data_IF_862525784973
#
_entry.id   IF_862525784973
#
_cell.length_a   1.000
_cell.length_b   1.000
_cell.length_c   1.000
_cell.angle_alpha   90.00
_cell.angle_beta   90.00
_cell.angle_gamma   90.00
#
_symmetry.space_group_name_H-M   'P 1'
#
loop_
_entity.id
_entity.type
_entity.pdbx_description
1 polymer ?
#
# COMPACT_ATOMS: atom_id res chain seq x y z
N UNK A 1 5.46 1.80 -33.54
CA UNK A 1 6.00 1.45 -31.90
C UNK A 1 4.39 1.51 -31.09
N UNK A 2 3.66 0.22 -30.89
CA UNK A 2 3.14 1.09 -29.91
C UNK A 2 3.47 1.22 -28.99
N UNK A 3 3.06 2.30 -27.83
CA UNK A 3 3.11 2.80 -26.77
C UNK A 3 2.93 1.68 -25.80
N UNK A 4 3.40 0.82 -24.96
CA UNK A 4 3.30 -0.12 -23.84
C UNK A 4 2.01 0.92 -23.29
N UNK A 5 0.75 0.54 -23.03
CA UNK A 5 -0.50 1.27 -21.97
C UNK A 5 -0.07 0.22 -20.37
N UNK A 6 0.19 1.17 -19.10
CA UNK A 6 -0.10 0.49 -17.74
C UNK A 6 -1.12 -0.24 -17.91
N UNK A 7 -1.93 -1.36 -17.50
CA UNK A 7 -2.58 -2.40 -16.55
C UNK A 7 -2.55 -2.69 -15.63
N UNK A 8 -3.59 -1.57 -14.61
CA UNK A 8 -3.28 -1.82 -13.39
C UNK A 8 -4.12 -2.97 -12.61
N UNK A 9 -5.32 -3.91 -14.25
CA UNK A 9 -5.63 -4.88 -13.47
C UNK A 9 -5.35 -6.18 -13.30
N UNK A 10 -3.78 -6.11 -13.75
CA UNK A 10 -3.03 -7.11 -13.69
C UNK A 10 -3.16 -7.28 -12.16
N UNK A 11 -2.91 -6.58 -11.73
CA UNK A 11 -2.57 -6.86 -9.66
C UNK A 11 -4.42 -7.12 -9.23
N UNK A 12 -5.10 -7.34 -10.07
CA UNK A 12 -7.01 -7.59 -9.58
C UNK A 12 -6.80 -9.43 -9.40
N UNK A 13 -6.96 -9.77 -8.79
CA UNK A 13 -6.41 -11.06 -8.91
C UNK A 13 -8.72 -11.75 -8.21
N UNK A 14 -8.60 -13.51 -8.73
CA UNK A 14 -10.16 -13.94 -8.46
C UNK A 14 -10.64 -13.70 -6.91
N UNK A 15 -9.45 -13.73 -5.86
CA UNK A 15 -9.46 -13.32 -4.64
C UNK A 15 -10.27 -11.90 -3.97
N UNK A 16 -10.35 -10.77 -4.82
CA UNK A 16 -10.14 -9.65 -4.87
C UNK A 16 -12.05 -9.58 -4.84
N UNK A 17 -11.83 -8.78 -3.68
CA UNK A 17 -13.78 -8.74 -3.28
C UNK A 17 -13.88 -6.97 -3.12
N UNK A 18 -13.70 -6.26 -3.92
CA UNK A 18 -14.54 -4.79 -4.04
C UNK A 18 -15.68 -4.71 -4.03
N UNK A 19 -16.14 -3.67 -3.20
CA UNK A 19 -17.49 -3.07 -2.94
C UNK A 19 -17.90 -1.98 -3.14
N UNK A 20 -17.01 -1.09 -3.01
CA UNK A 20 -16.81 0.25 -2.97
C UNK A 20 -15.39 0.64 -3.69
N UNK A 21 -15.13 1.51 -4.86
CA UNK A 21 -14.19 1.81 -5.92
C UNK A 21 -14.35 3.28 -6.08
N UNK A 22 -13.09 4.25 -6.29
CA UNK A 22 -12.78 5.10 -6.63
C UNK A 22 -12.01 5.27 -7.85
N UNK A 23 -12.34 5.31 -9.41
CA UNK A 23 -11.44 5.69 -10.11
C UNK A 23 -11.17 6.90 -10.10
N UNK A 24 -9.88 7.14 -10.35
CA UNK A 24 -9.46 8.97 -10.41
C UNK A 24 -8.19 9.13 -12.00
N UNK A 25 -9.26 10.15 -12.47
CA UNK A 25 -9.14 10.42 -14.04
C UNK A 25 -8.72 9.36 -14.74
N UNK A 26 -8.84 8.06 -14.99
CA UNK A 26 -8.52 7.15 -15.33
C UNK A 26 -9.55 6.11 -16.17
N UNK A 27 -10.47 6.92 -16.62
CA UNK A 27 -11.90 6.50 -17.29
C UNK A 27 -11.62 4.98 -18.22
N UNK A 28 -10.45 4.58 -18.62
CA UNK A 28 -10.25 3.08 -19.26
C UNK A 28 -10.71 2.31 -18.44
N UNK A 29 -10.60 2.27 -17.00
CA UNK A 29 -10.59 1.23 -15.96
C UNK A 29 -12.40 0.84 -15.58
N UNK A 30 -13.19 2.13 -15.94
CA UNK A 30 -14.68 1.66 -15.86
C UNK A 30 -15.15 0.92 -16.09
N UNK A 31 -15.20 0.50 -17.36
CA UNK A 31 -15.94 -1.29 -18.21
C UNK A 31 -15.55 -2.15 -18.01
N UNK A 32 -13.84 -2.39 -17.67
CA UNK A 32 -13.40 -3.57 -16.75
C UNK A 32 -13.71 -3.72 -15.57
N UNK A 33 -14.00 -2.78 -14.66
CA UNK A 33 -14.09 -2.97 -13.18
C UNK A 33 -15.58 -3.26 -12.85
N UNK A 34 -16.42 -2.43 -14.18
CA UNK A 34 -18.20 -2.72 -13.84
C UNK A 34 -17.97 -4.19 -14.28
N UNK A 35 -17.78 -4.49 -15.31
CA UNK A 35 -17.50 -5.99 -16.00
C UNK A 35 -17.08 -6.88 -14.89
N UNK A 36 -16.30 -6.80 -14.09
CA UNK A 36 -15.29 -7.85 -13.24
C UNK A 36 -16.05 -7.68 -11.97
N UNK A 37 -16.87 -6.30 -11.29
CA UNK A 37 -17.50 -6.25 -9.97
C UNK A 37 -18.93 -5.27 -10.11
N UNK A 38 -19.72 -6.42 -11.05
CA UNK A 38 -21.28 -6.03 -11.08
C UNK A 38 -21.91 -5.11 -9.89
N UNK A 39 -21.64 -5.58 -8.72
CA UNK A 39 -22.28 -5.27 -7.58
C UNK A 39 -21.49 -4.23 -6.75
N UNK A 40 -20.26 -3.63 -7.12
CA UNK A 40 -19.66 -2.58 -6.34
C UNK A 40 -20.04 -1.27 -7.05
N UNK A 41 -20.21 -0.24 -5.84
CA UNK A 41 -20.30 1.10 -6.16
C UNK A 41 -19.24 1.82 -7.00
N UNK A 42 -19.17 2.19 -7.96
CA UNK A 42 -17.90 2.54 -8.37
C UNK A 42 -18.34 4.03 -9.01
N UNK A 43 -17.38 4.68 -8.03
CA UNK A 43 -17.60 6.43 -8.88
C UNK A 43 -15.73 6.91 -9.19
N UNK A 44 -16.20 7.87 -10.32
CA UNK A 44 -15.03 8.59 -10.73
C UNK A 44 -15.03 10.05 -10.36
N UNK A 45 -13.59 9.92 -10.19
CA UNK A 45 -13.02 11.50 -10.51
C UNK A 45 -12.30 11.86 -11.43
N UNK A 46 -12.87 12.97 -12.09
CA UNK A 46 -12.01 13.49 -13.10
C UNK A 46 -12.18 14.92 -12.72
N UNK A 47 -10.79 15.64 -13.66
CA UNK A 47 -11.09 17.32 -13.75
C UNK A 47 -11.81 17.70 -15.16
N UNK A 48 -11.76 16.53 -16.55
CA UNK A 48 -12.04 16.48 -17.58
C UNK A 48 -13.82 17.11 -17.46
N UNK A 49 -14.35 17.85 -17.65
CA UNK A 49 -15.76 18.16 -17.99
C UNK A 49 -16.40 17.26 -18.94
N UNK A 50 -15.69 17.01 -19.49
CA UNK A 50 -16.27 16.31 -21.24
C UNK A 50 -16.60 14.83 -20.87
N UNK A 51 -15.75 14.11 -19.74
CA UNK A 51 -16.10 13.01 -19.30
C UNK A 51 -17.69 12.55 -18.40
N UNK A 52 -18.62 12.29 -18.78
CA UNK A 52 -19.61 12.02 -17.84
C UNK A 52 -20.08 10.82 -17.98
N UNK A 53 -20.16 9.78 -16.75
CA UNK A 53 -20.30 8.33 -16.26
C UNK A 53 -21.00 8.51 -14.91
N UNK A 54 -21.92 7.26 -14.96
CA UNK A 54 -22.48 6.67 -13.35
C UNK A 54 -21.54 7.53 -12.48
N UNK A 55 -22.11 8.56 -11.12
CA UNK A 55 -21.59 8.81 -10.25
C UNK A 55 -20.05 9.27 -10.44
N UNK A 56 -20.07 9.82 -11.74
CA UNK A 56 -19.06 11.00 -11.79
C UNK A 56 -18.89 12.23 -11.01
N UNK A 57 -18.13 12.67 -10.07
CA UNK A 57 -17.35 13.58 -9.99
C UNK A 57 -16.46 14.17 -10.83
N UNK A 58 -17.19 16.06 -11.08
CA UNK A 58 -16.10 16.74 -11.94
C UNK A 58 -15.15 17.48 -10.26
N UNK A 59 -13.89 17.31 -10.54
CA UNK A 59 -13.27 17.98 -9.07
C UNK A 59 -11.67 17.47 -9.69
N UNK A 60 -10.58 18.32 -9.44
CA UNK A 60 -9.55 18.52 -9.34
C UNK A 60 -8.85 17.96 -8.50
N UNK A 61 -8.58 16.34 -8.02
CA UNK A 61 -8.00 16.18 -6.78
C UNK A 61 -6.69 16.59 -6.77
N UNK A 62 -5.95 17.41 -7.52
CA UNK A 62 -4.70 18.07 -7.23
C UNK A 62 -4.85 19.49 -6.59
N UNK A 63 -5.63 19.90 -6.40
CA UNK A 63 -6.14 21.19 -5.52
C UNK A 63 -7.25 20.72 -4.30
N UNK A 64 -8.28 20.02 -4.68
CA UNK A 64 -9.33 19.98 -4.16
C UNK A 64 -9.53 18.82 -3.12
N UNK A 65 -9.76 18.57 -1.78
CA UNK A 65 -10.08 17.42 -1.18
C UNK A 65 -11.25 16.48 -1.84
N UNK A 66 -11.12 15.39 -2.25
CA UNK A 66 -12.35 14.59 -2.28
C UNK A 66 -13.07 14.74 -1.24
N UNK A 67 -14.94 14.77 -1.44
CA UNK A 67 -15.97 14.54 -1.22
C UNK A 67 -16.58 13.33 -0.48
N UNK A 68 -15.73 12.47 0.23
CA UNK A 68 -15.56 11.09 0.58
C UNK A 68 -15.62 11.09 2.14
N UNK A 69 -16.16 10.05 2.87
CA UNK A 69 -16.07 9.70 4.23
C UNK A 69 -14.62 8.88 4.40
N UNK A 70 -13.89 8.97 4.91
CA UNK A 70 -12.91 8.46 5.54
C UNK A 70 -13.29 7.20 5.81
N UNK A 71 -12.18 6.11 5.21
CA UNK A 71 -12.14 4.75 4.59
C UNK A 71 -13.58 4.07 4.74
N UNK A 72 -13.81 5.03 3.35
CA UNK A 72 -14.94 4.37 1.97
C UNK A 72 -14.77 3.32 1.07
N UNK A 73 -13.86 3.40 0.94
CA UNK A 73 -13.12 2.77 -0.46
C UNK A 73 -12.50 1.41 -0.25
N UNK A 74 -13.09 0.27 -0.97
CA UNK A 74 -11.93 -0.94 -0.74
C UNK A 74 -10.97 -0.88 -1.92
N UNK A 75 -10.93 -0.04 -2.83
CA UNK A 75 -9.70 0.03 -4.22
C UNK A 75 -10.12 1.37 -4.71
N UNK A 76 -8.80 2.57 -4.34
CA UNK A 76 -8.92 3.31 -5.07
C UNK A 76 -7.70 2.66 -6.72
N UNK A 77 -8.22 3.31 -7.77
CA UNK A 77 -7.41 3.24 -8.60
C UNK A 77 -7.39 4.37 -9.93
N UNK A 78 -5.64 4.59 -10.58
CA UNK A 78 -5.83 5.31 -10.57
C UNK A 78 -4.32 5.28 -11.42
N UNK A 79 -3.63 5.72 -12.92
CA UNK A 79 -2.42 5.72 -13.30
C UNK A 79 -2.16 7.12 -13.44
N UNK A 80 -0.54 6.92 -13.02
CA UNK A 80 0.34 8.39 -13.25
C UNK A 80 -0.02 9.35 -12.59
N UNK A 81 -0.74 9.18 -11.45
CA UNK A 81 -1.71 10.42 -10.58
C UNK A 81 -0.83 11.11 -9.72
N UNK A 82 0.75 10.39 -9.43
CA UNK A 82 1.77 11.46 -8.51
C UNK A 82 2.98 12.33 -9.42
N UNK A 83 2.69 12.09 -11.07
CA UNK A 83 3.65 12.52 -11.95
C UNK A 83 2.96 13.63 -11.98
N UNK A 84 1.82 14.12 -12.00
CA UNK A 84 1.23 15.65 -12.48
C UNK A 84 1.14 16.59 -11.42
N UNK A 85 1.32 15.85 -9.98
CA UNK A 85 1.07 16.86 -8.92
C UNK A 85 2.56 17.68 -8.50
N UNK A 86 2.23 18.61 -7.66
CA UNK A 86 3.17 19.45 -6.97
C UNK A 86 3.77 18.90 -5.51
N UNK A 87 3.01 17.86 -4.69
CA UNK A 87 2.98 17.26 -3.48
C UNK A 87 2.72 15.74 -3.37
N UNK A 88 3.07 15.01 -4.12
CA UNK A 88 2.63 14.21 -4.44
C UNK A 88 2.47 12.82 -3.09
N UNK A 89 3.58 13.32 -2.06
CA UNK A 89 3.25 12.66 -0.67
C UNK A 89 1.72 13.27 -0.03
N UNK A 90 1.14 14.32 -0.03
CA UNK A 90 0.07 14.81 1.24
C UNK A 90 -1.04 14.11 -0.27
N UNK A 91 -0.91 13.94 -1.56
CA UNK A 91 -2.09 13.75 -2.79
C UNK A 91 -2.04 11.30 -1.99
N UNK A 92 -1.06 11.16 -1.65
CA UNK A 92 -1.01 9.59 -1.75
C UNK A 92 -1.02 9.58 -0.06
N UNK A 93 -0.84 10.35 0.42
CA UNK A 93 -1.51 10.15 1.94
C UNK A 93 -2.76 10.39 2.17
N UNK A 94 -3.52 11.44 1.25
CA UNK A 94 -4.78 11.58 1.32
C UNK A 94 -5.75 10.63 1.20
N UNK A 95 -5.36 9.79 -0.21
CA UNK A 95 -5.85 8.81 -1.03
C UNK A 95 -6.08 7.80 -0.04
N UNK A 96 -4.77 7.30 1.17
CA UNK A 96 -4.91 6.51 2.14
C UNK A 96 -5.62 6.65 3.29
N UNK A 97 -6.37 8.14 3.45
CA UNK A 97 -7.57 8.48 4.48
C UNK A 97 -8.86 7.80 3.75
N UNK A 98 -8.97 7.71 2.45
CA UNK A 98 -10.22 7.19 2.06
C UNK A 98 -10.12 5.59 2.18
N UNK A 99 -9.14 5.27 1.88
CA UNK A 99 -9.25 3.66 1.59
C UNK A 99 -9.66 2.81 3.21
N UNK A 100 -10.28 1.97 3.20
CA UNK A 100 -10.11 0.77 4.15
C UNK A 100 -9.45 0.24 4.67
N UNK A 101 -9.14 -0.33 5.29
CA UNK A 101 -7.66 -0.61 6.22
C UNK A 101 -7.52 -1.95 5.53
N UNK A 102 -8.53 -3.13 5.13
CA UNK A 102 -8.56 -3.69 4.08
C UNK A 102 -8.06 -3.39 2.57
N UNK A 103 -8.31 -2.22 2.43
CA UNK A 103 -8.08 -1.95 0.49
C UNK A 103 -6.64 -1.36 0.48
N UNK A 104 -6.74 -0.80 -0.82
CA UNK A 104 -5.49 -1.26 -1.52
C UNK A 104 -5.56 0.63 -2.74
N UNK A 105 -4.60 0.86 -3.01
CA UNK A 105 -4.35 1.73 -4.36
C UNK A 105 -3.47 1.03 -5.39
N UNK A 106 -4.13 1.01 -6.78
CA UNK A 106 -3.66 0.68 -7.41
C UNK A 106 -3.49 1.85 -8.45
N UNK A 107 -1.70 1.93 -8.39
CA UNK A 107 -1.17 3.06 -9.33
C UNK A 107 0.10 2.43 -10.22
N UNK A 108 0.53 3.98 -11.27
CA UNK A 108 1.62 3.58 -11.56
C UNK A 108 2.71 4.73 -11.55
N UNK A 109 3.73 4.45 -12.55
CA UNK A 109 4.70 5.83 -12.39
C UNK A 109 5.79 5.30 -13.53
N UNK A 110 6.23 6.29 -14.23
CA UNK A 110 7.53 6.08 -15.42
C UNK A 110 8.72 6.58 -14.72
N UNK A 111 9.35 4.93 -14.92
CA UNK A 111 10.80 4.81 -14.69
C UNK A 111 11.97 5.97 -14.74
N UNK A 112 12.69 6.70 -13.98
CA UNK A 112 13.54 7.64 -14.60
C UNK A 112 14.39 6.72 -15.20
N UNK A 113 14.75 5.89 -14.51
CA UNK A 113 15.82 5.02 -15.17
C UNK A 113 15.77 4.32 -16.41
N UNK A 114 14.50 4.22 -17.33
CA UNK A 114 14.13 3.56 -18.24
C UNK A 114 15.08 3.95 -19.60
N UNK A 115 16.02 3.40 -20.02
CA UNK A 115 16.78 3.38 -20.99
C UNK A 115 16.16 4.34 -22.14
N UNK A 116 15.15 4.86 -22.14
CA UNK A 116 14.64 5.47 -23.09
C UNK A 116 14.51 7.45 -22.26
N UNK A 117 14.87 7.11 -21.26
CA UNK A 117 14.82 8.77 -20.54
C UNK A 117 16.39 9.16 -20.54
N UNK A 118 17.03 8.16 -20.14
CA UNK A 118 18.33 8.32 -20.16
C UNK A 118 18.95 8.99 -21.62
N UNK A 119 18.30 7.75 -22.85
CA UNK A 119 18.66 8.27 -24.00
C UNK A 119 18.45 9.50 -24.42
N UNK A 120 17.05 10.27 -23.81
CA UNK A 120 17.11 11.41 -24.37
C UNK A 120 17.66 12.64 -23.17
N UNK A 121 17.91 12.05 -21.99
CA UNK A 121 18.91 12.92 -21.18
C UNK A 121 20.24 13.32 -21.65
N UNK A 122 20.96 12.05 -22.44
CA UNK A 122 22.10 12.08 -22.91
C UNK A 122 22.74 12.83 -23.95
N UNK A 123 21.22 12.86 -24.92
CA UNK A 123 21.08 14.05 -26.09
C UNK A 123 20.64 15.17 -25.42
N UNK A 124 20.82 15.75 -23.85
CA UNK A 124 20.46 17.18 -23.25
C UNK A 124 19.07 17.53 -23.87
N UNK A 125 18.54 16.88 -24.01
CA UNK A 125 16.87 16.17 -24.35
C UNK A 125 15.98 16.06 -23.02
N UNK A 126 15.37 16.77 -22.43
CA UNK A 126 14.25 16.95 -21.25
C UNK A 126 13.23 17.68 -21.71
N UNK A 127 12.02 17.33 -22.23
CA UNK A 127 10.74 17.52 -21.94
C UNK A 127 9.64 16.36 -21.98
N UNK A 128 8.80 17.27 -21.68
CA UNK A 128 7.40 16.45 -21.62
C UNK A 128 6.16 17.12 -20.59
N UNK A 129 5.17 16.46 -20.65
CA UNK A 129 4.09 17.51 -19.39
C UNK A 129 4.32 16.78 -18.23
N UNK A 130 5.10 15.95 -18.16
CA UNK A 130 5.21 15.00 -16.77
C UNK A 130 5.61 16.10 -15.65
N UNK A 131 5.75 16.04 -15.08
CA UNK A 131 6.39 17.31 -14.03
C UNK A 131 7.13 16.66 -13.39
N UNK A 132 7.16 15.21 -13.32
CA UNK A 132 7.71 14.47 -12.19
C UNK A 132 8.36 13.08 -12.08
N UNK A 133 9.56 12.39 -12.28
CA UNK A 133 9.75 10.99 -12.76
C UNK A 133 10.00 10.49 -11.86
N UNK A 134 10.12 8.93 -11.41
CA UNK A 134 10.60 8.16 -10.30
C UNK A 134 11.04 7.40 -10.48
N UNK A 135 12.32 7.16 -9.43
CA UNK A 135 12.85 5.67 -8.87
C UNK A 135 11.75 4.81 -8.37
N UNK A 136 12.46 3.75 -8.31
CA UNK A 136 11.33 2.04 -7.98
C UNK A 136 11.46 2.70 -6.57
N UNK A 137 12.40 2.96 -5.78
CA UNK A 137 13.21 3.05 -4.12
C UNK A 137 12.37 4.25 -3.86
N UNK A 138 12.34 5.35 -4.90
CA UNK A 138 11.68 6.35 -3.99
C UNK A 138 10.50 7.14 -3.85
N UNK A 139 9.84 5.95 -5.20
CA UNK A 139 8.69 5.61 -5.21
C UNK A 139 8.17 5.11 -3.77
N UNK A 140 8.76 3.97 -3.72
CA UNK A 140 8.32 2.99 -2.40
C UNK A 140 8.51 4.01 -1.22
N UNK A 141 9.42 3.97 -0.96
CA UNK A 141 9.45 5.39 0.28
C UNK A 141 8.40 6.15 0.09
N UNK A 142 8.41 6.76 -0.70
CA UNK A 142 6.45 7.98 -0.59
C UNK A 142 5.70 7.11 -0.09
N UNK A 143 5.55 6.20 -0.21
CA UNK A 143 4.02 5.27 -0.37
C UNK A 143 4.02 4.90 1.46
N UNK A 144 5.35 4.42 1.71
CA UNK A 144 5.55 3.99 2.99
C UNK A 144 5.59 5.04 4.20
N UNK A 145 5.79 6.35 3.73
CA UNK A 145 5.62 7.87 4.26
C UNK A 145 4.42 8.00 4.09
N UNK A 146 3.33 7.92 3.50
CA UNK A 146 2.25 8.04 3.30
C UNK A 146 1.27 7.19 3.72
N UNK A 147 1.99 6.28 4.65
CA UNK A 147 1.03 5.09 5.15
C UNK A 147 0.03 3.89 5.30
N UNK A 148 0.88 3.33 3.75
CA UNK A 148 1.02 2.34 3.42
C UNK A 148 1.67 1.57 4.01
N UNK A 149 1.23 0.28 3.90
CA UNK A 149 2.18 -1.05 5.14
C UNK A 149 3.14 -1.76 3.98
N UNK A 150 2.34 -2.32 2.64
CA UNK A 150 2.87 -3.29 1.93
C UNK A 150 2.82 -2.50 0.70
N UNK A 151 3.95 -2.69 -0.28
CA UNK A 151 3.96 -2.06 -1.47
C UNK A 151 4.54 -2.98 -2.51
N UNK A 152 3.36 -3.47 -3.44
CA UNK A 152 3.94 -4.75 -4.40
C UNK A 152 4.35 -3.86 -5.93
N UNK A 153 5.17 -3.83 -6.19
CA UNK A 153 5.53 -3.26 -7.64
C UNK A 153 5.59 -4.73 -8.93
N UNK A 154 4.84 -4.50 -9.95
CA UNK A 154 5.25 -5.24 -11.43
C UNK A 154 5.66 -4.44 -12.88
N UNK A 155 6.52 -4.89 -13.14
CA UNK A 155 7.53 -3.95 -14.26
C UNK A 155 6.80 -4.52 -15.66
N UNK A 156 6.52 -2.91 -15.92
CA UNK A 156 5.98 -2.99 -17.82
C UNK A 156 7.30 -3.15 -18.15
N UNK A 157 7.96 -4.41 -18.97
CA UNK A 157 9.30 -4.29 -19.59
C UNK A 157 9.50 -3.66 -21.08
N UNK A 158 9.91 -2.61 -21.63
CA UNK A 158 10.57 -2.66 -22.69
C UNK A 158 11.61 -2.60 -23.52
N UNK A 159 12.26 -3.25 -24.12
CA UNK A 159 13.75 -4.35 -24.71
C UNK A 159 14.29 -2.86 -25.09
N UNK A 160 15.41 -2.41 -24.52
CA UNK A 160 16.22 -2.20 -25.20
C UNK A 160 17.44 -2.20 -25.96
N UNK A 161 17.75 -1.51 -26.80
CA UNK A 161 18.62 -1.88 -27.85
C UNK A 161 20.15 -2.50 -27.00
N UNK A 162 20.57 -3.88 -27.51
CA UNK A 162 21.74 -4.21 -26.76
C UNK A 162 22.91 -3.51 -26.94
N UNK A 163 23.30 -2.56 -27.69
CA UNK A 163 23.94 -2.15 -27.70
C UNK A 163 23.96 -0.11 -26.78
N UNK A 164 22.84 -0.05 -26.69
CA UNK A 164 22.79 0.93 -25.77
C UNK A 164 22.68 0.47 -24.32
N UNK A 165 21.91 -0.85 -24.28
CA UNK A 165 22.12 -1.05 -22.79
C UNK A 165 23.43 -1.90 -21.84
N UNK A 166 24.28 -2.25 -22.90
CA UNK A 166 25.97 -2.49 -22.94
C UNK A 166 26.26 -1.32 -22.29
N UNK A 167 26.47 0.11 -23.48
CA UNK A 167 27.11 1.00 -22.75
C UNK A 167 26.77 1.94 -21.70
N UNK A 168 25.06 1.57 -21.26
CA UNK A 168 25.05 2.49 -19.84
C UNK A 168 25.33 1.59 -18.81
N UNK A 169 25.28 0.33 -18.89
CA UNK A 169 25.81 -0.93 -17.85
C UNK A 169 27.43 -0.26 -17.90
N UNK A 170 28.19 0.17 -18.57
CA UNK A 170 29.71 0.09 -19.08
C UNK A 170 29.42 1.85 -18.44
N UNK A 171 28.72 2.28 -18.70
CA UNK A 171 28.98 3.76 -18.09
C UNK A 171 28.17 3.72 -16.65
N UNK A 172 28.38 2.61 -15.79
CA UNK A 172 28.06 2.71 -14.57
C UNK A 172 26.96 2.45 -13.65
N UNK A 173 25.90 2.48 -14.65
CA UNK A 173 24.50 2.09 -14.49
C UNK A 173 23.69 0.76 -14.10
N UNK A 174 23.56 0.28 -13.05
CA UNK A 174 23.22 -1.14 -12.63
C UNK A 174 21.75 -1.14 -13.48
N UNK A 175 21.33 -2.67 -13.48
CA UNK A 175 20.25 -3.20 -14.17
C UNK A 175 20.20 -3.96 -13.13
N UNK A 176 19.40 -3.98 -12.16
CA UNK A 176 18.97 -4.79 -10.72
C UNK A 176 17.26 -5.11 -11.35
N UNK A 177 16.97 -6.24 -11.88
CA UNK A 177 15.89 -6.73 -12.06
C UNK A 177 15.28 -5.95 -13.49
N UNK A 178 16.22 -5.83 -14.38
CA UNK A 178 16.33 -5.06 -15.30
C UNK A 178 15.39 -3.45 -15.60
N UNK A 179 15.92 -3.12 -14.86
CA UNK A 179 14.85 -2.02 -14.22
C UNK A 179 15.84 -0.98 -15.61
N UNK A 180 16.83 -0.69 -16.28
CA UNK A 180 16.83 -0.10 -17.45
C UNK A 180 16.02 -0.21 -18.15
N UNK A 181 15.39 -1.64 -18.20
CA UNK A 181 14.35 -1.91 -19.39
C UNK A 181 12.60 -1.67 -19.18
N UNK A 182 12.37 -1.17 -17.46
CA UNK A 182 11.11 -1.03 -17.36
C UNK A 182 10.90 0.37 -17.60
N UNK A 183 9.88 0.27 -18.50
CA UNK A 183 8.91 1.92 -19.02
C UNK A 183 8.24 2.05 -17.80
N UNK A 184 7.13 1.58 -17.27
CA UNK A 184 6.52 1.54 -16.25
C UNK A 184 6.86 0.92 -14.95
N UNK A 185 6.66 0.96 -13.96
CA UNK A 185 5.98 0.26 -12.61
C UNK A 185 4.54 0.50 -12.51
N UNK A 186 3.97 -0.80 -12.20
CA UNK A 186 2.72 -0.91 -12.09
C UNK A 186 2.82 -1.07 -10.35
N UNK A 187 1.98 -0.40 -9.55
CA UNK A 187 2.09 -0.24 -7.92
C UNK A 187 0.92 -0.83 -7.48
N UNK A 188 0.76 -2.22 -6.47
CA UNK A 188 -0.15 -2.03 -5.25
C UNK A 188 -0.03 -1.66 -4.34
N UNK A 189 -0.61 -0.68 -3.19
CA UNK A 189 0.07 0.03 -2.03
C UNK A 189 -1.66 -0.65 -1.36
N UNK A 190 -1.17 -1.48 -0.06
CA UNK A 190 -2.29 -1.56 0.71
C UNK A 190 -1.65 -1.15 1.89
N UNK A 191 -2.70 -0.69 2.38
CA UNK A 191 -2.81 0.19 3.89
C UNK A 191 -2.40 -0.67 4.63
N UNK A 192 -3.18 -2.17 4.90
CA UNK A 192 -2.66 -3.37 6.01
C UNK A 192 -1.76 -4.10 5.30
N UNK A 193 -0.83 -4.91 5.62
CA UNK A 193 -0.28 -6.44 5.56
C UNK A 193 -1.39 -7.21 5.18
N UNK A 194 -1.37 -8.15 3.96
CA UNK A 194 -2.14 -8.97 3.73
C UNK A 194 -2.76 -9.77 4.35
N UNK A 195 -1.70 -10.42 5.37
CA UNK A 195 -1.92 -11.34 6.40
C UNK A 195 -3.12 -10.68 7.79
N UNK A 196 -2.66 -8.98 7.94
CA UNK A 196 -3.48 -8.31 8.63
C UNK A 196 -4.48 -8.18 8.15
N UNK A 197 -4.88 -8.23 7.11
CA UNK A 197 -5.86 -7.57 6.53
C UNK A 197 -7.29 -8.70 6.54
N UNK A 198 -6.82 -9.59 6.01
CA UNK A 198 -8.11 -11.35 6.34
C UNK A 198 -8.44 -10.89 7.75
N UNK A 199 -7.38 -11.08 8.97
CA UNK A 199 -7.84 -11.25 9.80
C UNK A 199 -8.33 -9.57 10.34
N UNK A 200 -8.40 -8.91 10.30
CA UNK A 200 -8.61 -7.82 10.61
C UNK A 200 -10.22 -7.37 10.49
N UNK A 201 -10.56 -8.35 9.51
CA UNK A 201 -12.22 -8.70 8.82
C UNK A 201 -13.01 -9.37 9.53
N UNK A 202 -12.28 -10.21 10.28
CA UNK A 202 -12.59 -11.02 11.37
C UNK A 202 -13.61 -10.87 12.30
N UNK A 203 -12.55 -9.45 13.10
CA UNK A 203 -12.99 -9.20 14.39
C UNK A 203 -13.65 -7.25 14.01
N UNK A 204 -14.54 -7.34 15.03
CA UNK A 204 -15.69 -5.81 15.02
C UNK A 204 -14.15 -4.59 15.44
N UNK A 205 -14.37 -3.47 14.53
CA UNK A 205 -14.28 -2.32 15.09
C UNK A 205 -14.01 -2.31 16.70
N UNK A 206 -15.43 -2.64 17.67
CA UNK A 206 -15.28 -2.20 19.01
C UNK A 206 -13.99 -3.34 19.49
N UNK A 207 -13.60 -4.72 18.78
CA UNK A 207 -12.98 -5.25 19.15
C UNK A 207 -11.37 -5.37 19.45
N UNK A 208 -11.34 -4.77 18.11
CA UNK A 208 -10.02 -4.27 17.84
C UNK A 208 -9.55 -2.85 18.70
N UNK A 209 -10.30 -2.15 18.75
CA UNK A 209 -10.24 -0.87 19.91
C UNK A 209 -9.78 -1.51 21.42
N UNK A 210 -10.84 -2.41 22.07
CA UNK A 210 -10.49 -3.19 23.27
C UNK A 210 -9.33 -3.69 23.11
N UNK A 211 -8.74 -4.64 22.07
CA UNK A 211 -7.67 -4.58 22.16
C UNK A 211 -6.52 -4.07 22.24
N UNK A 212 -6.41 -3.18 21.68
CA UNK A 212 -5.55 -2.21 21.39
C UNK A 212 -5.55 -0.98 22.52
N UNK A 213 -6.31 -0.49 23.53
CA UNK A 213 -6.84 -0.19 24.67
C UNK A 213 -5.32 -1.19 25.50
N UNK A 214 -5.98 -2.68 25.76
CA UNK A 214 -5.56 -3.70 26.58
C UNK A 214 -3.69 -3.78 26.37
N UNK A 215 -3.29 -3.85 25.29
CA UNK A 215 -2.11 -3.67 24.63
C UNK A 215 -1.59 -2.19 25.09
N UNK A 216 -2.18 -1.21 24.87
CA UNK A 216 -1.32 -0.03 25.54
C UNK A 216 -1.26 -0.19 26.99
N UNK A 217 -2.26 -0.36 27.67
CA UNK A 217 -2.36 -0.60 29.00
C UNK A 217 -1.33 -1.30 29.82
N UNK A 218 -1.06 -2.56 28.92
CA UNK A 218 0.40 -3.71 29.07
C UNK A 218 1.26 -2.68 28.96
N UNK A 219 1.85 -2.03 28.12
CA UNK A 219 3.40 -1.68 27.86
C UNK A 219 3.32 -0.10 28.39
N UNK A 220 1.93 0.24 29.08
CA UNK A 220 2.64 1.48 30.23
C UNK A 220 2.27 1.19 30.98
N UNK A 221 2.03 -0.32 31.47
CA UNK A 221 2.53 -0.46 33.21
C UNK A 221 0.76 0.15 33.70
N UNK A 222 -0.18 -0.06 33.04
CA UNK A 222 -1.56 0.46 33.90
C UNK A 222 -2.49 -0.66 34.02
N UNK A 223 -2.48 -0.69 35.62
CA UNK A 223 -3.54 -1.95 35.55
C UNK A 223 -2.86 -3.36 35.25
N UNK A 224 -1.98 -3.20 35.31
CA UNK A 224 -1.47 -4.98 34.18
C UNK A 224 -1.79 -5.82 34.32
N UNK A 225 -1.72 -6.45 36.00
CA UNK A 225 -2.63 -7.71 35.80
C UNK A 225 -3.70 -8.20 35.37
N UNK A 226 -4.69 -6.54 35.86
CA UNK A 226 -6.14 -6.89 35.26
C UNK A 226 -6.55 -6.77 33.69
N UNK A 227 -5.41 -5.93 33.23
CA UNK A 227 -4.96 -5.54 31.56
C UNK A 227 -4.86 -6.68 30.75
N UNK A 228 -3.47 -8.03 31.60
CA UNK A 228 -3.36 -8.88 30.89
C UNK A 228 -4.44 -10.60 31.52
N UNK A 229 -4.98 -9.96 32.54
CA UNK A 229 -6.91 -11.08 32.52
C UNK A 229 -7.24 -11.01 31.74
N UNK A 230 -7.62 -9.24 31.22
CA UNK A 230 -8.71 -9.06 30.32
C UNK A 230 -8.36 -9.46 28.92
N UNK A 231 -6.72 -9.04 28.26
CA UNK A 231 -6.48 -9.59 27.36
C UNK A 231 -6.64 -10.68 26.71
N UNK A 232 -6.62 -12.00 27.64
CA UNK A 232 -7.01 -13.43 27.31
C UNK A 232 -7.94 -13.42 27.55
N UNK A 233 -9.14 -13.14 28.55
CA UNK A 233 -10.35 -13.23 28.09
C UNK A 233 -10.48 -12.59 26.63
N UNK A 234 -10.55 -11.62 26.68
CA UNK A 234 -10.65 -10.88 25.00
C UNK A 234 -10.12 -12.09 24.05
N UNK A 235 -9.16 -12.67 24.43
CA UNK A 235 -8.19 -13.94 23.50
C UNK A 235 -9.43 -14.71 23.37
N UNK A 236 -9.83 -15.45 24.25
CA UNK A 236 -10.66 -16.62 24.33
C UNK A 236 -11.84 -16.05 23.54
N UNK A 237 -12.60 -15.16 24.52
CA UNK A 237 -13.79 -15.39 24.11
C UNK A 237 -14.12 -14.93 22.55
N UNK A 238 -13.30 -14.36 21.57
CA UNK A 238 -13.51 -13.91 20.40
C UNK A 238 -12.63 -15.06 19.32
N UNK A 239 -12.09 -16.31 19.98
CA UNK A 239 -11.68 -16.97 19.02
C UNK A 239 -10.42 -16.06 18.31
N UNK A 240 -9.12 -15.14 19.51
CA UNK A 240 -8.03 -14.75 18.72
C UNK A 240 -6.77 -16.02 18.46
N UNK A 241 -6.53 -15.82 17.16
CA UNK A 241 -5.36 -16.64 17.10
C UNK A 241 -4.30 -16.21 17.66
N UNK A 242 -3.00 -16.80 17.20
CA UNK A 242 -1.51 -16.36 18.23
C UNK A 242 -1.25 -15.57 17.03
N UNK A 243 -1.58 -16.07 15.70
CA UNK A 243 -0.63 -15.07 14.33
C UNK A 243 -1.00 -13.75 14.56
N UNK A 244 -2.56 -13.54 14.88
CA UNK A 244 -2.78 -12.10 14.80
C UNK A 244 -2.83 -11.92 15.56
N UNK A 245 -2.57 -12.03 16.91
CA UNK A 245 -2.47 -11.62 18.24
C UNK A 245 -1.08 -11.10 17.97
N UNK A 246 0.08 -11.66 17.20
CA UNK A 246 1.37 -10.95 17.32
C UNK A 246 1.28 -10.32 16.49
N UNK A 247 0.46 -10.54 14.99
CA UNK A 247 0.71 -9.68 14.20
C UNK A 247 0.27 -8.32 14.56
N UNK A 248 -0.90 -7.96 15.57
CA UNK A 248 -1.49 -6.97 15.65
C UNK A 248 -0.90 -6.22 16.79
N UNK A 249 -0.20 -6.88 17.85
CA UNK A 249 0.76 -6.69 19.06
C UNK A 249 1.84 -5.57 18.07
N UNK A 250 2.86 -6.44 17.29
CA UNK A 250 3.72 -5.95 15.98
C UNK A 250 3.06 -4.25 15.36
N UNK A 251 2.01 -4.42 15.39
CA UNK A 251 1.26 -2.88 14.42
C UNK A 251 1.00 -1.75 15.78
N UNK A 252 0.50 -2.01 16.83
CA UNK A 252 0.20 -1.47 17.98
C UNK A 252 1.17 -0.97 19.06
N UNK A 253 1.59 -2.34 19.59
CA UNK A 253 3.14 -1.55 21.09
C UNK A 253 4.41 -1.42 20.07
N UNK A 254 4.22 0.02 20.88
CA UNK A 254 5.75 0.55 20.44
C UNK A 254 7.37 0.28 20.83
N UNK A 255 6.55 0.06 22.71
CA UNK A 255 8.09 -0.49 23.37
C UNK A 255 7.51 -1.73 23.85
N UNK A 256 8.37 -2.24 23.13
CA UNK A 256 8.28 -3.99 23.07
C UNK A 256 8.57 -4.57 24.62
N UNK A 257 10.32 -3.96 24.50
CA UNK A 257 10.26 -4.98 26.34
C UNK A 257 10.19 -4.35 27.03
N UNK A 258 9.25 -3.08 27.45
CA UNK A 258 8.47 -3.29 28.40
C UNK A 258 6.73 -4.19 28.75
N UNK A 259 6.33 -4.43 27.40
CA UNK A 259 5.06 -4.92 26.80
C UNK A 259 5.63 -6.32 27.17
N UNK A 260 6.88 -6.78 26.66
CA UNK A 260 7.12 -8.69 26.74
C UNK A 260 7.37 -9.17 28.58
N UNK A 261 7.86 -7.62 29.09
CA UNK A 261 8.30 -7.88 30.04
C UNK A 261 7.03 -8.10 31.48
N UNK A 262 6.14 -6.93 31.31
CA UNK A 262 4.90 -6.97 31.59
C UNK A 262 3.71 -8.35 31.07
N UNK A 263 3.81 -8.35 30.36
CA UNK A 263 3.05 -9.54 29.80
C UNK A 263 3.28 -10.67 30.16
N UNK A 264 4.97 -11.46 30.45
CA UNK A 264 5.18 -12.67 30.90
C UNK A 264 5.61 -12.22 32.56
N UNK A 265 5.32 -11.55 33.43
CA UNK A 265 5.08 -11.21 34.52
C UNK A 265 3.64 -11.83 35.11
N UNK A 266 2.27 -11.59 34.06
CA UNK A 266 1.22 -12.08 34.60
C UNK A 266 0.72 -12.73 34.08
N UNK A 267 1.29 -13.53 33.01
CA UNK A 267 0.92 -14.47 32.11
C UNK A 267 1.85 -15.73 32.28
N UNK A 268 1.50 -17.02 32.41
CA UNK A 268 1.70 -18.64 32.50
C UNK A 268 1.37 -19.47 31.25
N UNK A 269 0.73 -18.80 30.49
CA UNK A 269 0.16 -19.68 28.84
C UNK A 269 1.11 -20.19 28.03
N UNK A 270 0.83 -21.02 27.28
CA UNK A 270 2.06 -21.41 26.28
C UNK A 270 2.03 -20.66 25.06
N UNK A 271 0.63 -20.16 25.08
CA UNK A 271 0.30 -19.66 23.72
C UNK A 271 1.21 -18.25 23.34
N UNK A 272 1.21 -17.71 24.72
CA UNK A 272 2.44 -16.51 24.79
C UNK A 272 4.03 -17.01 24.24
N UNK A 273 4.41 -17.80 24.64
CA UNK A 273 5.70 -18.00 23.95
C UNK A 273 5.75 -17.92 22.37
N UNK A 274 3.62 -19.10 21.82
CA UNK A 274 4.08 -18.87 20.73
C UNK A 274 3.75 -17.13 20.03
N UNK A 275 2.80 -16.29 20.36
CA UNK A 275 2.89 -15.13 20.02
C UNK A 275 4.16 -14.16 19.76
N UNK A 276 5.29 -14.71 21.14
CA UNK A 276 6.12 -13.93 20.94
C UNK A 276 7.11 -14.46 19.72
N UNK A 277 7.63 -15.80 19.64
CA UNK A 277 8.53 -16.21 18.28
C UNK A 277 7.78 -15.74 17.01
N UNK A 278 6.27 -15.48 16.96
CA UNK A 278 5.51 -14.97 15.39
C UNK A 278 6.05 -13.92 15.99
N UNK A 279 5.70 -12.71 16.56
CA UNK A 279 5.99 -11.39 16.34
C UNK A 279 7.20 -11.07 16.15
N UNK A 280 8.09 -11.37 16.78
CA UNK A 280 9.75 -11.56 16.33
C UNK A 280 10.26 -11.68 15.09
N UNK A 281 10.02 -13.24 15.06
CA UNK A 281 10.28 -13.68 13.00
C UNK A 281 9.79 -12.44 12.26
N UNK A 282 8.39 -12.10 12.38
CA UNK A 282 7.75 -10.99 11.55
C UNK A 282 8.63 -9.51 11.75
N UNK A 283 9.35 -8.61 13.23
CA UNK A 283 10.29 -8.33 12.94
C UNK A 283 11.81 -8.30 12.39
N UNK A 284 12.16 -9.78 12.24
CA UNK A 284 13.27 -9.99 11.10
C UNK A 284 13.16 -9.86 9.96
N UNK A 285 11.21 -10.13 9.31
CA UNK A 285 11.51 -10.46 7.93
C UNK A 285 11.60 -8.51 7.60
N UNK A 286 11.19 -7.83 8.25
CA UNK A 286 11.43 -6.38 8.09
C UNK A 286 12.78 -5.77 8.22
N UNK A 287 13.72 -5.86 9.19
CA UNK A 287 15.45 -5.64 9.15
C UNK A 287 15.75 -6.52 8.08
N UNK A 288 15.65 -7.68 7.83
CA UNK A 288 15.99 -8.37 6.20
C UNK A 288 16.15 -8.09 4.96
N UNK A 289 14.92 -7.21 4.73
CA UNK A 289 14.52 -6.19 3.70
C UNK A 289 15.14 -5.16 3.68
N UNK A 290 14.94 -4.02 4.73
CA UNK A 290 16.12 -3.09 5.00
C UNK A 290 17.73 -3.21 4.05
N UNK A 291 18.31 -4.27 4.34
CA UNK A 291 19.85 -4.03 4.38
C UNK A 291 20.48 -4.71 2.58
N UNK A 292 19.06 -5.31 1.92
CA UNK A 292 18.98 -5.39 0.69
C UNK A 292 18.78 -4.67 -0.39
#
# INVERSE_FOLDING_TARGET
MEDIKPSLTNFITGEDFFKKILVVESATYLEPLCERFPTAEIFFVTSNEELDYPNTIHLDYREERLPFAEESFDLIIGDLTLEVVTNPQDIAAGFSTFIRQTGCWLTSFRNIRHWKVLEKLMRGVFGGIVSRLYTRTEFERLLYASFYKEVQLLPLKKNAPPELLERLITCGFDNFDDDLQTEFWLVRANRSMPELSLLKSMFTPEVRADLSRLLHRIEYDVATEDSVKNFWRLFDAQGIFTDYAAAFIRSVVVHRENFWRNMKKYSARTELEEIIEETESLYDFDTGNRLL
#
